data_IF_876018169096
#
_entry.id   IF_876018169096
#
_cell.length_a   1.000
_cell.length_b   1.000
_cell.length_c   1.000
_cell.angle_alpha   90.00
_cell.angle_beta   90.00
_cell.angle_gamma   90.00
#
_symmetry.space_group_name_H-M   'P 1'
#
loop_
_entity.id
_entity.type
_entity.pdbx_description
1 polymer ?
#
# COMPACT_ATOMS: atom_id res chain seq x y z
N UNK A 1 -18.00 4.92 -15.84
CA UNK A 1 -18.22 3.68 -14.15
C UNK A 1 -19.09 4.21 -13.69
N UNK A 2 -19.84 3.65 -12.79
CA UNK A 2 -20.96 3.86 -12.30
C UNK A 2 -20.40 3.72 -11.13
N UNK A 3 -21.77 4.52 -10.10
CA UNK A 3 -21.14 4.87 -8.73
C UNK A 3 -20.40 3.60 -7.56
N UNK A 4 -20.92 2.19 -7.89
CA UNK A 4 -20.43 1.12 -7.14
C UNK A 4 -18.58 0.62 -7.85
N UNK A 5 -18.59 0.94 -8.79
CA UNK A 5 -17.50 0.69 -9.71
C UNK A 5 -16.51 1.53 -8.85
N UNK A 6 -16.34 3.00 -9.10
CA UNK A 6 -15.37 3.96 -8.64
C UNK A 6 -15.52 3.84 -7.07
N UNK A 7 -16.45 3.41 -5.82
CA UNK A 7 -15.98 3.25 -4.64
C UNK A 7 -15.32 1.97 -4.61
N UNK A 8 -15.41 0.41 -5.58
CA UNK A 8 -14.87 -0.70 -5.40
C UNK A 8 -13.18 -0.27 -6.09
N UNK A 9 -13.15 0.53 -6.88
CA UNK A 9 -11.94 0.78 -7.48
C UNK A 9 -11.12 1.88 -6.20
N UNK A 10 -11.63 3.09 -5.80
CA UNK A 10 -11.12 3.43 -4.36
C UNK A 10 -11.08 2.61 -3.28
N UNK A 11 -11.35 1.93 -2.57
CA UNK A 11 -11.29 0.84 -1.54
C UNK A 11 -10.46 -0.26 -2.36
N UNK A 12 -10.61 -0.87 -3.52
CA UNK A 12 -9.27 -1.35 -3.73
C UNK A 12 -7.92 -1.06 -3.58
N UNK A 13 -7.80 0.21 -4.42
CA UNK A 13 -6.30 0.99 -3.96
C UNK A 13 -6.14 1.55 -2.63
N UNK A 14 -6.55 1.69 -1.75
CA UNK A 14 -6.49 1.78 -0.42
C UNK A 14 -6.24 0.46 0.23
N UNK A 15 -7.27 -0.67 0.09
CA UNK A 15 -7.02 -1.75 0.75
C UNK A 15 -5.56 -2.95 0.40
N UNK A 16 -4.92 -1.91 -1.02
CA UNK A 16 -3.47 -2.65 -1.46
C UNK A 16 -2.26 -1.98 -0.29
N UNK A 17 -2.70 -0.98 0.00
CA UNK A 17 -1.39 -0.65 1.16
C UNK A 17 -1.49 -1.05 2.48
N UNK A 18 -3.76 -1.77 2.80
CA UNK A 18 -3.29 -2.24 4.03
C UNK A 18 -2.76 -3.51 3.90
N UNK A 19 -3.27 -4.27 2.86
CA UNK A 19 -2.44 -5.43 2.79
C UNK A 19 -1.34 -5.57 2.84
N UNK A 20 -0.15 -4.76 1.69
CA UNK A 20 1.14 -4.75 2.37
C UNK A 20 1.80 -5.00 3.73
N UNK A 21 1.11 -4.11 4.36
CA UNK A 21 1.52 -4.07 5.91
C UNK A 21 1.26 -5.21 6.43
N UNK A 22 -0.10 -5.76 6.22
CA UNK A 22 -0.93 -7.08 7.04
C UNK A 22 -0.44 -8.15 6.85
N UNK A 23 -0.15 -8.51 5.57
CA UNK A 23 0.59 -9.88 5.14
C UNK A 23 1.89 -9.95 5.96
N UNK A 24 2.55 -9.01 6.18
CA UNK A 24 3.97 -9.09 6.74
C UNK A 24 3.92 -9.61 8.16
N UNK A 25 3.04 -8.84 9.13
CA UNK A 25 2.72 -8.99 10.37
C UNK A 25 3.18 -10.53 10.97
N UNK A 26 2.45 -11.25 10.22
CA UNK A 26 2.63 -12.72 10.84
C UNK A 26 4.63 -13.49 10.17
N UNK A 27 4.73 -12.85 9.02
CA UNK A 27 6.02 -13.77 8.57
C UNK A 27 7.18 -12.85 9.37
N UNK A 28 6.91 -11.51 9.67
CA UNK A 28 7.97 -10.97 10.26
C UNK A 28 9.14 -11.58 11.22
N UNK A 29 8.80 -12.59 12.18
CA UNK A 29 9.08 -13.44 13.53
C UNK A 29 10.02 -14.34 12.46
N UNK A 30 9.63 -14.93 11.52
CA UNK A 30 10.25 -16.27 10.79
C UNK A 30 11.22 -15.74 10.08
N UNK A 31 10.56 -14.63 8.82
CA UNK A 31 12.08 -13.75 7.74
C UNK A 31 13.02 -13.14 9.12
N UNK A 32 12.91 -12.73 10.05
CA UNK A 32 13.85 -12.25 10.84
C UNK A 32 14.87 -13.30 11.53
N UNK A 33 14.26 -14.82 12.14
CA UNK A 33 14.99 -15.93 12.27
C UNK A 33 15.75 -16.46 11.27
N UNK A 34 14.98 -16.30 9.93
CA UNK A 34 15.55 -17.09 9.14
C UNK A 34 17.34 -15.92 8.79
N UNK A 35 16.43 -14.39 8.47
CA UNK A 35 18.14 -13.47 8.03
C UNK A 35 19.12 -13.39 9.69
N UNK A 36 19.10 -13.98 10.78
CA UNK A 36 19.62 -13.84 11.65
C UNK A 36 19.51 -12.67 12.49
N UNK A 37 18.57 -12.09 12.39
CA UNK A 37 17.72 -10.87 12.75
C UNK A 37 17.41 -10.86 14.05
N UNK A 38 18.12 -11.00 15.63
CA UNK A 38 18.22 -11.32 16.69
C UNK A 38 17.66 -9.82 17.56
N UNK A 39 17.79 -8.87 17.56
CA UNK A 39 17.13 -7.46 17.44
C UNK A 39 15.48 -7.41 17.28
N UNK A 40 14.41 -7.06 18.20
CA UNK A 40 13.27 -6.69 18.27
C UNK A 40 13.22 -5.41 16.95
N UNK A 41 14.01 -4.79 17.48
CA UNK A 41 14.00 -3.47 16.98
C UNK A 41 14.41 -3.17 15.24
N UNK A 42 14.90 -4.10 14.87
CA UNK A 42 15.05 -4.28 13.53
C UNK A 42 14.21 -4.57 12.94
N UNK A 43 13.14 -5.79 13.31
CA UNK A 43 11.77 -6.08 12.80
C UNK A 43 10.78 -4.85 12.53
N UNK A 44 11.06 -4.12 13.61
CA UNK A 44 9.80 -2.70 13.54
C UNK A 44 10.83 -2.11 11.99
N UNK A 45 11.58 -2.08 12.09
CA UNK A 45 12.44 -1.15 10.80
C UNK A 45 11.85 -1.51 9.70
N UNK A 46 11.74 -2.48 9.72
CA UNK A 46 10.77 -3.35 7.90
C UNK A 46 9.91 -2.43 7.59
N UNK A 47 8.60 -2.56 8.60
CA UNK A 47 7.28 -1.49 8.87
C UNK A 47 7.60 0.04 8.50
N UNK A 48 8.49 0.27 9.59
CA UNK A 48 8.80 1.98 9.88
C UNK A 48 9.73 2.37 8.10
N UNK A 49 10.68 1.99 7.31
CA UNK A 49 11.26 1.87 6.48
C UNK A 49 9.83 2.04 5.05
N UNK A 50 8.96 1.21 4.83
CA UNK A 50 7.69 1.10 4.76
C UNK A 50 7.37 1.79 4.49
N UNK A 51 6.38 2.87 5.82
CA UNK A 51 5.55 3.59 6.40
C UNK A 51 6.16 5.21 6.03
N UNK A 52 7.62 5.31 5.93
CA UNK A 52 8.33 6.20 5.36
C UNK A 52 8.28 6.85 4.27
N UNK A 53 8.75 5.71 3.21
CA UNK A 53 8.31 5.43 2.09
C UNK A 53 7.25 5.73 1.25
N UNK A 54 6.38 4.96 1.90
CA UNK A 54 4.90 5.47 1.53
C UNK A 54 4.66 7.13 1.75
N UNK A 55 4.77 7.56 3.06
CA UNK A 55 4.60 8.59 3.63
C UNK A 55 5.20 10.01 2.41
N UNK A 56 6.80 9.87 2.18
CA UNK A 56 7.20 10.37 1.00
C UNK A 56 6.72 10.34 0.22
N UNK A 57 6.46 9.30 -0.38
CA UNK A 57 5.84 9.39 -1.83
C UNK A 57 4.39 10.13 -1.99
N UNK A 58 3.78 9.97 -1.25
CA UNK A 58 2.62 11.13 -1.36
C UNK A 58 2.63 12.67 -1.81
N UNK A 59 3.61 13.36 -1.27
CA UNK A 59 4.22 14.56 -1.80
C UNK A 59 4.26 14.59 -2.88
N UNK A 60 5.18 13.50 -3.53
CA UNK A 60 5.29 13.74 -5.42
C UNK A 60 4.36 13.55 -5.84
N UNK A 61 3.32 12.46 -5.76
CA UNK A 61 2.44 11.44 -6.38
C UNK A 61 1.07 12.52 -6.51
N UNK A 62 1.04 13.37 -5.91
CA UNK A 62 -0.01 14.43 -5.78
C UNK A 62 0.16 15.55 -6.86
N UNK A 63 1.41 16.30 -7.07
CA UNK A 63 1.72 17.43 -8.15
C UNK A 63 2.00 16.41 -9.33
N UNK A 64 2.43 15.20 -9.15
CA UNK A 64 3.00 14.14 -10.27
C UNK A 64 1.40 13.88 -11.31
N UNK A 65 0.39 13.58 -10.47
CA UNK A 65 -0.83 12.89 -10.81
C UNK A 65 -1.20 14.31 -11.36
N UNK A 66 -1.32 15.04 -11.06
CA UNK A 66 -1.94 16.62 -11.87
C UNK A 66 -1.58 17.03 -13.26
N UNK A 67 0.19 17.22 -13.42
CA UNK A 67 0.82 17.23 -14.30
C UNK A 67 1.03 16.01 -15.77
N UNK A 68 0.90 15.22 -15.26
CA UNK A 68 0.92 13.44 -16.03
C UNK A 68 -0.42 12.64 -15.98
N UNK A 69 -1.41 13.15 -15.73
CA UNK A 69 -2.83 12.84 -15.19
C UNK A 69 -3.08 11.28 -14.30
N UNK A 70 -4.10 11.01 -14.14
CA UNK A 70 -4.09 10.08 -12.80
C UNK A 70 -3.85 8.59 -13.54
N UNK A 71 -4.02 8.68 -14.64
CA UNK A 71 -3.76 6.75 -15.35
C UNK A 71 -2.15 6.44 -15.23
N UNK A 72 -1.62 7.22 -15.83
CA UNK A 72 0.13 6.78 -15.85
C UNK A 72 0.82 6.93 -14.53
N UNK A 73 0.04 7.87 -13.75
CA UNK A 73 0.54 7.83 -12.40
C UNK A 73 0.34 6.42 -11.21
N UNK A 74 -0.96 6.01 -11.88
CA UNK A 74 -1.86 5.07 -10.96
C UNK A 74 -0.59 3.96 -11.30
N UNK A 75 -0.92 3.85 -12.94
CA UNK A 75 0.08 2.16 -13.59
C UNK A 75 1.35 2.22 -12.84
N UNK A 76 2.41 3.70 -12.89
CA UNK A 76 3.54 3.28 -12.45
C UNK A 76 3.83 3.13 -10.68
N UNK A 77 2.54 4.01 -10.23
CA UNK A 77 2.87 3.47 -8.82
C UNK A 77 2.21 1.98 -8.59
N UNK A 78 1.77 1.29 -9.16
CA UNK A 78 1.08 -0.26 -9.19
C UNK A 78 2.20 -1.33 -9.66
N UNK A 79 3.36 -0.72 -10.69
CA UNK A 79 4.22 -1.40 -11.21
C UNK A 79 5.31 -1.08 -10.34
N UNK A 80 5.61 -0.04 -9.51
CA UNK A 80 6.88 -0.14 -8.23
C UNK A 80 6.41 -0.73 -7.39
N UNK A 81 5.26 -0.90 -6.98
CA UNK A 81 4.85 -1.65 -5.62
C UNK A 81 5.11 -3.44 -5.72
N UNK A 82 4.56 -3.62 -7.51
CA UNK A 82 4.81 -5.24 -7.68
C UNK A 82 5.92 -5.37 -7.76
N UNK A 83 6.99 -4.79 -8.40
CA UNK A 83 8.68 -4.70 -8.13
C UNK A 83 9.07 -4.56 -7.31
N UNK A 84 8.58 -4.05 -5.96
CA UNK A 84 9.08 -3.80 -4.60
C UNK A 84 8.50 -5.16 -3.68
N UNK A 85 7.53 -5.74 -4.26
CA UNK A 85 6.70 -6.64 -3.66
C UNK A 85 7.79 -8.32 -3.90
N UNK A 86 8.29 -8.18 -5.28
CA UNK A 86 8.86 -9.39 -6.12
C UNK A 86 10.39 -9.27 -5.34
N UNK A 87 11.30 -8.15 -5.08
CA UNK A 87 12.10 -7.60 -4.97
C UNK A 87 12.25 -7.91 -2.99
N UNK A 88 11.29 -8.38 -2.80
CA UNK A 88 11.31 -8.46 -0.99
C UNK A 88 11.25 -10.24 -0.82
N UNK A 89 10.33 -10.52 -1.69
CA UNK A 89 10.07 -12.30 -1.50
C UNK A 89 11.85 -12.87 -2.51
N UNK A 90 12.44 -12.31 -3.03
CA UNK A 90 13.87 -12.34 -3.35
C UNK A 90 14.73 -12.32 -2.58
N UNK A 91 14.55 -11.14 -1.66
CA UNK A 91 15.94 -10.56 -0.21
C UNK A 91 16.39 -11.98 0.19
N UNK A 92 17.81 -12.00 0.23
CA UNK A 92 18.63 -12.80 0.86
C UNK A 92 19.21 -12.52 1.52
N UNK A 93 18.94 -10.58 2.11
CA UNK A 93 19.53 -10.38 3.71
C UNK A 93 19.04 -9.10 3.94
N UNK A 94 18.40 -8.51 5.28
CA UNK A 94 18.15 -7.54 5.55
C UNK A 94 18.12 -6.82 5.15
N UNK A 95 19.25 -6.10 4.69
CA UNK A 95 19.50 -4.77 4.04
C UNK A 95 18.73 -4.96 2.56
N UNK A 96 18.67 -5.88 1.66
CA UNK A 96 18.11 -6.44 0.68
C UNK A 96 16.45 -5.93 0.57
N UNK A 97 16.26 -6.65 2.15
CA UNK A 97 14.78 -6.69 2.41
C UNK A 97 13.98 -5.13 2.78
N UNK A 98 14.69 -4.51 3.09
CA UNK A 98 14.58 -3.03 3.69
C UNK A 98 14.53 -2.23 2.61
N UNK A 99 15.52 -1.93 1.43
CA UNK A 99 15.50 -1.85 -0.28
C UNK A 99 14.06 -2.03 -0.56
N UNK A 100 14.01 -3.18 -0.73
CA UNK A 100 12.54 -3.54 -1.38
C UNK A 100 11.39 -3.08 -0.36
N UNK A 101 11.55 -3.06 0.86
CA UNK A 101 10.19 -2.51 1.47
C UNK A 101 9.99 -0.89 1.26
N UNK A 102 11.40 -0.37 1.01
CA UNK A 102 11.53 0.92 0.84
C UNK A 102 10.72 1.59 -0.66
N UNK A 103 10.88 0.63 -1.82
CA UNK A 103 10.42 0.63 -2.90
C UNK A 103 8.87 -0.25 -3.02
N UNK A 104 8.59 -0.63 -2.43
CA UNK A 104 7.01 -1.35 -1.99
C UNK A 104 6.58 0.14 -2.01
N UNK A 105 6.56 0.28 -0.20
CA UNK A 105 6.05 1.83 0.02
C UNK A 105 5.94 3.29 -1.08
N UNK A 106 7.27 3.17 -1.70
CA UNK A 106 7.12 4.25 -2.66
C UNK A 106 6.12 4.26 -3.97
N UNK A 107 5.83 2.46 -4.07
CA UNK A 107 5.04 2.33 -5.20
C UNK A 107 3.53 2.70 -4.17
N UNK A 108 3.26 2.04 -3.29
CA UNK A 108 1.88 2.10 -2.68
C UNK A 108 1.43 3.46 -2.54
N UNK A 109 1.86 4.45 -2.36
CA UNK A 109 1.51 6.14 -2.21
C UNK A 109 0.89 6.21 -3.55
N UNK A 110 1.24 6.09 -5.47
CA UNK A 110 0.54 6.42 -6.28
C UNK A 110 -1.04 6.21 -6.04
N UNK A 111 -1.18 4.63 -6.10
CA UNK A 111 -2.57 4.40 -6.15
C UNK A 111 -3.35 4.67 -5.00
N UNK A 112 -2.91 5.46 -3.69
CA UNK A 112 -3.81 5.71 -2.63
C UNK A 112 -4.41 7.36 -3.19
N UNK A 113 -2.83 8.11 -3.68
CA UNK A 113 -3.08 9.60 -3.74
C UNK A 113 -3.93 9.57 -5.19
N UNK A 114 -3.78 8.84 -6.13
CA UNK A 114 -4.67 8.70 -7.21
C UNK A 114 -6.36 8.76 -7.16
N UNK A 115 -6.46 7.69 -5.93
CA UNK A 115 -7.45 6.91 -5.94
C UNK A 115 -8.49 8.40 -4.99
N UNK A 116 -7.69 8.96 -3.96
CA UNK A 116 -8.25 10.03 -3.73
C UNK A 116 -8.55 11.53 -4.76
N UNK A 117 -7.89 11.56 -5.40
CA UNK A 117 -7.58 12.52 -6.34
C UNK A 117 -9.11 12.00 -7.39
N UNK A 118 -8.91 10.62 -7.56
CA UNK A 118 -10.23 10.20 -8.65
C UNK A 118 -11.96 10.98 -7.70
N UNK A 119 -11.65 10.23 -6.40
CA UNK A 119 -12.72 10.62 -5.50
C UNK A 119 -13.26 12.30 -5.48
N UNK A 120 -12.53 13.18 -5.33
CA UNK A 120 -12.25 14.79 -4.85
C UNK A 120 -13.08 15.16 -6.61
N UNK A 121 -12.27 14.36 -7.49
CA UNK A 121 -12.50 15.19 -8.93
C UNK A 121 -13.92 15.18 -9.39
N UNK A 122 -15.10 13.54 -9.18
CA UNK A 122 -16.03 13.32 -9.36
C UNK A 122 -16.79 13.57 -8.72
N UNK A 123 -16.90 13.91 -7.11
CA UNK A 123 -17.91 13.85 -6.24
C UNK A 123 -17.72 15.56 -5.43
N UNK A 124 -18.51 15.76 -5.06
CA UNK A 124 -18.57 17.14 -3.83
C UNK A 124 -19.33 17.14 -2.72
N UNK A 125 -19.42 17.73 -1.62
CA UNK A 125 -20.16 17.68 -0.78
C UNK A 125 -20.25 16.37 0.04
N UNK A 126 -21.35 15.95 0.35
CA UNK A 126 -22.21 15.30 0.83
C UNK A 126 -21.83 13.59 -0.01
N UNK A 127 -21.60 13.84 -1.18
CA UNK A 127 -21.55 12.25 -1.65
C UNK A 127 -20.32 12.28 -1.33
N UNK A 128 -19.19 13.16 -1.52
CA UNK A 128 -17.60 12.48 -1.42
C UNK A 128 -17.41 12.39 0.21
N UNK A 129 -18.65 12.91 1.05
CA UNK A 129 -18.41 11.81 2.12
C UNK A 129 -18.73 10.34 2.36
N UNK A 130 -19.79 10.23 1.47
CA UNK A 130 -20.37 8.69 1.37
C UNK A 130 -19.08 8.01 0.72
N UNK A 131 -18.76 8.28 -0.57
CA UNK A 131 -17.82 7.44 -1.02
C UNK A 131 -16.49 7.32 -0.10
N UNK A 132 -16.05 8.29 0.69
CA UNK A 132 -14.68 8.20 1.25
C UNK A 132 -15.47 7.16 2.78
N UNK A 133 -16.58 7.43 3.50
CA UNK A 133 -17.05 6.26 4.28
C UNK A 133 -17.43 4.92 3.97
N UNK A 134 -17.57 4.95 2.63
CA UNK A 134 -17.95 3.86 2.32
C UNK A 134 -16.24 2.73 1.76
N UNK A 135 -15.62 3.76 1.21
CA UNK A 135 -13.87 3.33 1.21
C UNK A 135 -13.35 2.69 2.21
N UNK A 136 -13.50 3.70 3.14
CA UNK A 136 -13.18 3.41 4.44
C UNK A 136 -13.68 2.14 5.31
N UNK A 137 -15.15 1.49 5.46
CA UNK A 137 -15.85 0.35 5.64
C UNK A 137 -14.87 -0.74 5.33
N UNK A 138 -14.52 -0.60 3.53
CA UNK A 138 -14.32 -1.65 2.96
C UNK A 138 -12.81 -1.75 3.53
N UNK A 139 -11.88 -0.51 3.88
CA UNK A 139 -10.52 -0.78 4.33
C UNK A 139 -10.39 -1.44 5.41
N UNK A 140 -11.99 -1.30 6.40
CA UNK A 140 -11.50 -1.92 7.65
C UNK A 140 -12.12 -3.86 7.86
N UNK A 141 -12.61 -3.97 6.52
CA UNK A 141 -12.88 -5.50 6.56
C UNK A 141 -11.78 -6.23 6.01
N UNK A 142 -10.38 -5.19 5.27
CA UNK A 142 -9.34 -6.22 4.97
C UNK A 142 -8.43 -6.35 5.91
N UNK A 143 -7.95 -6.05 7.25
CA UNK A 143 -7.34 -6.56 8.54
C UNK A 143 -8.01 -7.95 8.95
N UNK A 144 -9.11 -7.87 8.73
CA UNK A 144 -9.94 -8.77 9.50
C UNK A 144 -9.94 -10.14 8.74
N UNK A 145 -9.67 -10.09 7.33
CA UNK A 145 -9.78 -11.18 6.54
C UNK A 145 -8.21 -11.37 5.92
N UNK A 146 -7.28 -10.42 6.51
CA UNK A 146 -6.04 -11.22 6.03
C UNK A 146 -5.09 -11.66 6.71
N UNK A 147 -5.13 -11.94 7.63
CA UNK A 147 -4.75 -12.98 8.42
C UNK A 147 -5.32 -13.90 8.23
N UNK A 148 -6.75 -14.16 7.94
CA UNK A 148 -7.46 -15.94 7.81
C UNK A 148 -6.64 -16.24 6.46
N UNK A 149 -5.82 -15.56 4.95
CA UNK A 149 -5.57 -16.18 4.43
C UNK A 149 -3.94 -16.19 4.34
N UNK A 150 -3.27 -15.48 5.44
CA UNK A 150 -1.91 -15.32 5.44
C UNK A 150 -1.96 -16.97 6.17
N UNK A 151 -2.57 -17.31 7.18
CA UNK A 151 -2.66 -18.82 7.68
C UNK A 151 -3.00 -19.73 6.75
N UNK A 152 -3.30 -19.50 5.70
CA UNK A 152 -3.86 -20.86 4.77
C UNK A 152 -2.27 -20.76 3.60
N UNK A 153 -0.85 -20.33 3.64
CA UNK A 153 0.28 -20.23 3.01
C UNK A 153 1.13 -20.47 3.89
#
# INVERSE_FOLDING_TARGET
MSFPEIVAFIAACMALNALGIDTMLPALAEIASELGVVRENHRQAVILVYLLAFGASQVVYGPLSDRYGRRPVLLGGLAIFVLGSVAAMLADSFTTLLLARALQGLGAGGPRVVAMAIARDRFEGPMLGQVMSLAMMVLMIVPVIAPSFGQWI
#
